data_IF_163575411754
#
_entry.id   IF_163575411754
#
_cell.length_a   1.000
_cell.length_b   1.000
_cell.length_c   1.000
_cell.angle_alpha   90.00
_cell.angle_beta   90.00
_cell.angle_gamma   90.00
#
_symmetry.space_group_name_H-M   'P 1'
#
loop_
_entity.id
_entity.type
_entity.pdbx_description
1 polymer ?
#
# COMPACT_ATOMS: atom_id res chain seq x y z
N UNK A 1 8.66 5.99 -19.27
CA UNK A 1 9.94 6.96 -18.09
C UNK A 1 10.51 5.53 -17.64
N UNK A 2 11.95 6.24 -17.60
CA UNK A 2 13.19 5.01 -17.68
C UNK A 2 12.89 5.16 -15.51
N UNK A 3 13.36 3.49 -15.44
CA UNK A 3 13.54 3.22 -14.17
C UNK A 3 14.25 2.95 -13.42
N UNK A 4 15.56 4.15 -13.83
CA UNK A 4 16.76 3.97 -13.07
C UNK A 4 16.15 5.50 -12.12
N UNK A 5 15.18 6.78 -12.88
CA UNK A 5 14.44 7.69 -12.71
C UNK A 5 14.22 7.58 -10.98
N UNK A 6 13.82 6.24 -10.76
CA UNK A 6 13.10 6.10 -9.52
C UNK A 6 13.79 5.79 -7.84
N UNK A 7 13.03 5.60 -6.99
CA UNK A 7 13.87 5.41 -6.04
C UNK A 7 13.66 4.01 -6.11
N UNK A 8 13.88 3.07 -5.05
CA UNK A 8 13.23 1.66 -4.64
C UNK A 8 11.41 1.67 -4.22
N UNK A 9 11.57 2.74 -3.30
CA UNK A 9 9.99 2.75 -3.23
C UNK A 9 9.04 3.31 -3.79
N UNK A 10 9.55 4.38 -4.78
CA UNK A 10 8.21 4.15 -5.92
C UNK A 10 8.40 3.49 -7.00
N UNK A 11 9.38 2.66 -7.47
CA UNK A 11 9.42 1.49 -7.92
C UNK A 11 8.61 0.66 -7.53
N UNK A 12 8.65 0.20 -6.12
CA UNK A 12 7.95 -0.52 -5.66
C UNK A 12 6.30 -0.21 -5.53
N UNK A 13 6.09 0.99 -5.66
CA UNK A 13 4.75 1.40 -5.44
C UNK A 13 3.77 1.07 -6.82
N UNK A 14 4.75 1.86 -7.69
CA UNK A 14 4.25 1.17 -9.10
C UNK A 14 4.05 -0.28 -9.32
N UNK A 15 5.09 -0.95 -8.82
CA UNK A 15 4.75 -2.21 -9.00
C UNK A 15 3.05 -2.88 -8.06
N UNK A 16 2.84 -2.79 -7.12
CA UNK A 16 1.75 -2.82 -6.42
C UNK A 16 1.01 -2.28 -7.09
N UNK A 17 0.87 -1.09 -7.52
CA UNK A 17 -0.43 -0.31 -8.12
C UNK A 17 -0.78 -1.26 -9.28
N UNK A 18 -0.07 -1.37 -10.05
CA UNK A 18 -0.05 -2.74 -11.27
C UNK A 18 -0.60 -3.99 -11.31
N UNK A 19 -0.05 -4.61 -9.81
CA UNK A 19 -0.74 -6.18 -9.30
C UNK A 19 -1.82 -5.45 -9.05
N UNK A 20 -2.25 -4.39 -8.44
CA UNK A 20 -3.82 -3.88 -7.89
C UNK A 20 -4.71 -3.96 -8.98
N UNK A 21 -4.67 -2.92 -9.75
CA UNK A 21 -5.13 -2.79 -10.97
C UNK A 21 -5.46 -4.17 -12.00
N UNK A 22 -4.74 -5.05 -12.43
CA UNK A 22 -4.96 -6.41 -12.57
C UNK A 22 -5.56 -7.21 -11.60
N UNK A 23 -5.80 -7.11 -10.13
CA UNK A 23 -6.63 -8.04 -9.74
C UNK A 23 -7.84 -7.42 -9.60
N UNK A 24 -8.63 -5.84 -10.43
CA UNK A 24 -9.51 -5.19 -10.99
C UNK A 24 -9.78 -4.23 -9.77
N UNK A 25 -8.80 -3.45 -9.20
CA UNK A 25 -9.02 -2.21 -8.16
C UNK A 25 -8.93 -1.17 -8.98
N UNK A 26 -9.57 -0.26 -8.64
CA UNK A 26 -9.40 1.54 -9.13
C UNK A 26 -8.79 2.19 -8.54
N UNK A 27 -7.62 2.89 -9.15
CA UNK A 27 -7.18 3.44 -7.87
C UNK A 27 -7.82 4.93 -8.35
N UNK A 28 -7.81 5.26 -6.98
CA UNK A 28 -8.62 7.01 -5.88
C UNK A 28 -7.57 7.68 -6.36
N UNK A 29 -6.67 8.25 -5.17
CA UNK A 29 -5.70 8.73 -4.81
C UNK A 29 -4.40 7.50 -5.03
N UNK A 30 -2.94 8.54 -4.57
CA UNK A 30 -1.29 8.11 -4.65
C UNK A 30 -0.84 9.06 -3.83
N UNK A 31 -0.10 8.47 -2.51
CA UNK A 31 1.06 9.19 -1.86
C UNK A 31 -0.18 10.35 -0.83
N UNK A 32 -1.41 9.66 -0.67
CA UNK A 32 -2.56 10.55 0.09
C UNK A 32 -2.32 11.06 1.34
N UNK A 33 -1.71 12.38 1.90
CA UNK A 33 -1.47 12.76 3.31
C UNK A 33 -2.74 13.43 4.30
N UNK A 34 -2.44 13.13 5.11
CA UNK A 34 -3.58 13.86 6.34
C UNK A 34 -2.77 14.00 7.57
N UNK A 35 -3.84 14.10 8.46
CA UNK A 35 -2.76 14.36 9.77
C UNK A 35 -2.59 13.38 10.62
N UNK A 36 -3.31 11.94 10.25
CA UNK A 36 -2.96 10.99 10.48
C UNK A 36 -1.38 10.58 10.66
N UNK A 37 -1.14 10.91 8.79
CA UNK A 37 -0.03 10.26 8.21
C UNK A 37 -0.24 10.12 6.24
N UNK A 38 0.88 9.59 5.93
CA UNK A 38 0.30 8.92 4.83
C UNK A 38 -0.36 7.74 4.20
N UNK A 39 -1.15 7.91 3.55
CA UNK A 39 -1.21 6.54 3.06
C UNK A 39 -0.39 6.16 1.59
N UNK A 40 -0.47 5.16 0.36
CA UNK A 40 1.07 4.79 -0.46
C UNK A 40 -0.43 5.22 -1.63
N UNK A 41 -0.87 4.34 -1.56
CA UNK A 41 -2.17 4.07 -2.16
C UNK A 41 -3.93 3.88 -2.01
N UNK A 42 -4.88 4.64 -2.17
CA UNK A 42 -6.03 4.28 -2.14
C UNK A 42 -6.95 3.77 -3.05
N UNK A 43 -7.42 2.94 -2.97
CA UNK A 43 -8.73 2.23 -4.27
C UNK A 43 -9.51 1.29 -3.41
N UNK A 44 -10.47 1.31 -4.50
CA UNK A 44 -11.20 0.51 -4.46
C UNK A 44 -11.30 -0.31 -5.45
N UNK A 45 -11.47 -1.76 -4.68
CA UNK A 45 -11.72 -3.12 -5.13
C UNK A 45 -12.74 -3.97 -4.14
N UNK A 46 -13.41 -4.50 -5.08
CA UNK A 46 -14.28 -5.18 -5.10
C UNK A 46 -15.45 -5.01 -3.98
N UNK A 47 -15.73 -3.45 -4.19
CA UNK A 47 -16.52 -2.40 -3.34
C UNK A 47 -16.53 -1.82 -2.33
N UNK A 48 -14.73 -2.43 -1.76
CA UNK A 48 -14.28 -1.75 -0.19
C UNK A 48 -13.63 -0.69 -0.78
N UNK A 49 -13.22 0.23 0.14
CA UNK A 49 -12.17 1.49 -0.08
C UNK A 49 -11.06 0.80 0.68
N UNK A 50 -10.18 0.95 -0.07
CA UNK A 50 -8.69 0.28 0.43
C UNK A 50 -7.84 1.30 0.28
N UNK A 51 -7.03 1.34 1.65
CA UNK A 51 -6.10 1.73 2.05
C UNK A 51 -4.51 0.71 2.07
N UNK A 52 -3.36 1.25 1.13
CA UNK A 52 -2.79 0.34 0.90
C UNK A 52 -1.25 0.77 1.29
N UNK A 53 -1.09 0.25 2.26
CA UNK A 53 0.70 0.49 2.52
C UNK A 53 1.69 -0.86 1.80
N UNK A 54 3.31 0.27 0.82
CA UNK A 54 3.69 -0.82 -0.10
C UNK A 54 4.59 -1.11 1.25
N UNK A 55 5.50 -1.59 0.94
CA UNK A 55 6.90 -2.48 1.47
C UNK A 55 7.68 -2.98 0.91
N UNK A 56 8.42 -1.69 0.37
CA UNK A 56 10.22 -2.47 -0.04
C UNK A 56 11.03 -2.84 0.51
N UNK A 57 11.66 -4.02 0.09
CA UNK A 57 12.63 -4.55 1.15
C UNK A 57 13.67 -5.01 0.00
N UNK A 58 15.27 -4.67 0.29
CA UNK A 58 16.16 -6.02 -0.33
C UNK A 58 16.57 -7.35 0.43
N UNK A 59 16.58 -8.52 -0.31
CA UNK A 59 16.96 -10.01 0.27
C UNK A 59 18.43 -9.66 1.47
N UNK A 60 18.84 -8.41 1.16
CA UNK A 60 20.01 -8.39 2.95
C UNK A 60 19.50 -7.69 3.93
N UNK A 61 17.80 -7.34 3.98
CA UNK A 61 17.55 -6.93 5.18
C UNK A 61 17.38 -7.99 6.04
N UNK A 62 17.23 -7.33 7.14
CA UNK A 62 17.13 -8.11 8.31
C UNK A 62 15.27 -9.06 8.53
N UNK A 63 14.66 -8.06 8.47
CA UNK A 63 13.38 -8.49 8.71
C UNK A 63 12.73 -8.17 7.24
N UNK A 64 11.73 -9.16 7.46
CA UNK A 64 10.52 -9.19 5.95
C UNK A 64 9.52 -8.23 6.16
N UNK A 65 9.56 -7.59 4.94
CA UNK A 65 9.06 -6.36 4.41
C UNK A 65 7.41 -6.02 5.48
N UNK A 66 6.64 -7.21 5.26
CA UNK A 66 5.42 -7.62 5.97
C UNK A 66 5.67 -7.15 7.67
N UNK A 67 6.25 -7.46 8.42
CA UNK A 67 7.50 -7.47 9.35
C UNK A 67 7.68 -5.58 10.11
N UNK A 68 7.94 -4.75 9.09
CA UNK A 68 8.09 -3.57 9.32
C UNK A 68 7.10 -2.91 9.13
N UNK A 69 6.16 -3.25 8.43
CA UNK A 69 4.73 -2.59 9.02
C UNK A 69 4.57 -2.83 10.55
N UNK A 70 4.30 -1.78 11.15
CA UNK A 70 3.53 -2.08 12.85
C UNK A 70 2.00 -1.72 12.75
N UNK A 71 1.77 -1.77 13.70
CA UNK A 71 0.35 -2.01 13.99
C UNK A 71 0.14 -0.38 14.40
N UNK A 72 1.03 0.70 14.95
CA UNK A 72 0.62 1.62 15.21
C UNK A 72 0.49 2.50 14.03
N UNK A 73 1.58 2.10 12.54
CA UNK A 73 1.37 2.52 11.33
C UNK A 73 -0.01 2.32 10.52
N UNK A 74 -0.22 1.03 10.71
CA UNK A 74 -1.24 0.54 10.26
C UNK A 74 -2.85 1.29 10.63
N UNK A 75 -3.18 1.46 12.19
CA UNK A 75 -3.71 2.03 12.60
C UNK A 75 -3.91 3.81 12.47
N UNK A 76 -3.10 4.58 11.74
CA UNK A 76 -2.54 5.78 11.44
C UNK A 76 -3.34 5.57 10.02
N UNK A 77 -3.42 4.30 9.03
CA UNK A 77 -3.70 4.13 7.27
C UNK A 77 -5.14 4.29 8.22
N UNK A 78 -5.96 3.69 8.94
CA UNK A 78 -7.04 3.33 8.95
C UNK A 78 -8.42 4.42 9.58
N UNK A 79 -7.06 5.58 10.31
CA UNK A 79 -7.76 6.93 10.91
C UNK A 79 -7.97 7.86 9.49
N UNK A 80 -6.62 7.60 8.67
CA UNK A 80 -7.02 8.41 7.55
C UNK A 80 -7.52 8.23 6.57
N UNK A 81 -7.82 7.00 6.01
CA UNK A 81 -8.69 6.18 5.43
C UNK A 81 -10.16 6.80 5.80
N UNK A 82 -10.95 6.58 7.26
CA UNK A 82 -11.84 6.96 7.44
C UNK A 82 -12.17 8.15 7.14
N UNK A 83 -11.33 9.05 7.27
CA UNK A 83 -11.44 10.77 7.28
C UNK A 83 -11.66 10.96 5.84
N UNK A 84 -10.43 10.46 4.91
CA UNK A 84 -11.03 10.12 3.70
C UNK A 84 -12.46 10.04 3.37
N UNK A 85 -12.67 8.93 3.69
CA UNK A 85 -14.36 8.31 3.08
C UNK A 85 -15.20 9.48 3.43
N UNK A 86 -15.02 10.28 4.94
CA UNK A 86 -16.07 11.34 5.44
C UNK A 86 -15.97 12.08 4.17
N UNK A 87 -14.97 12.53 4.00
CA UNK A 87 -14.69 14.25 3.34
C UNK A 87 -15.20 13.95 1.60
N UNK A 88 -14.96 12.20 1.69
CA UNK A 88 -15.61 11.89 -0.55
C UNK A 88 -16.96 11.41 -0.71
N UNK A 89 -17.46 11.70 0.85
CA UNK A 89 -18.86 11.07 0.62
C UNK A 89 -18.97 9.39 0.19
N UNK A 90 -17.98 8.33 1.08
CA UNK A 90 -17.60 7.15 0.50
C UNK A 90 -18.12 6.37 1.98
N UNK A 91 -17.87 6.87 2.73
CA UNK A 91 -18.58 6.60 4.28
C UNK A 91 -19.15 5.29 4.36
N UNK A 92 -20.21 4.72 3.35
CA UNK A 92 -21.15 3.99 3.24
C UNK A 92 -19.95 2.48 3.00
N UNK A 93 -19.08 3.04 2.13
CA UNK A 93 -18.30 1.46 1.67
C UNK A 93 -17.73 0.93 3.00
N UNK A 94 -17.77 -0.14 2.73
CA UNK A 94 -16.78 -0.85 3.83
C UNK A 94 -15.05 -0.49 3.92
N UNK A 95 -14.46 -0.62 4.65
CA UNK A 95 -12.96 -0.13 4.07
C UNK A 95 -12.09 -0.85 5.07
N UNK A 96 -11.28 -1.50 4.35
CA UNK A 96 -9.47 -1.91 4.48
C UNK A 96 -8.23 -1.48 4.66
N UNK A 97 -7.41 -1.81 5.16
CA UNK A 97 -5.81 -1.85 5.38
C UNK A 97 -5.44 -2.97 4.67
N UNK A 98 -4.84 -2.80 3.52
CA UNK A 98 -3.84 -3.79 2.65
C UNK A 98 -2.44 -3.49 3.00
N UNK A 99 -1.38 -4.56 3.08
CA UNK A 99 -0.22 -4.19 2.69
C UNK A 99 0.01 -4.69 1.63
N UNK A 100 1.30 -4.18 0.63
CA UNK A 100 1.82 -5.09 -0.43
C UNK A 100 3.10 -5.23 0.10
N UNK A 101 3.71 -6.29 0.46
CA UNK A 101 5.26 -6.37 0.69
C UNK A 101 5.75 -6.87 -0.75
N UNK A 102 6.95 -6.60 -1.36
CA UNK A 102 7.82 -6.62 -2.11
C UNK A 102 9.67 -6.95 -1.66
N UNK A 103 9.88 -7.91 -1.99
CA UNK A 103 11.05 -8.20 -2.17
C UNK A 103 11.82 -8.10 -3.39
N UNK A 104 12.86 -7.15 -3.22
CA UNK A 104 13.65 -7.69 -4.04
C UNK A 104 15.24 -8.19 -4.27
N UNK A 105 16.43 -9.00 -5.33
CA UNK A 105 17.88 -8.97 -5.08
C UNK A 105 18.23 -7.74 -4.72
N UNK A 106 19.91 -8.18 -4.54
CA UNK A 106 20.41 -7.26 -5.09
C UNK A 106 20.99 -6.34 -6.03
N UNK A 107 20.38 -6.99 -7.09
CA UNK A 107 20.50 -6.62 -8.56
C UNK A 107 19.30 -5.75 -8.99
N UNK A 108 18.32 -5.45 -7.87
CA UNK A 108 16.80 -5.04 -8.14
C UNK A 108 16.04 -6.16 -8.82
N UNK A 109 16.47 -7.05 -9.27
CA UNK A 109 15.02 -8.06 -9.65
C UNK A 109 13.96 -8.23 -8.66
N UNK A 110 12.90 -8.55 -9.37
CA UNK A 110 11.56 -8.89 -8.16
C UNK A 110 12.06 -10.36 -7.54
N UNK A 111 11.88 -10.25 -6.34
CA UNK A 111 11.85 -11.92 -5.75
C UNK A 111 10.32 -12.23 -4.79
N UNK A 112 9.67 -11.52 -4.79
CA UNK A 112 8.65 -11.98 -3.86
C UNK A 112 7.73 -10.24 -4.16
N UNK A 113 6.45 -10.78 -4.27
CA UNK A 113 5.42 -10.23 -4.14
C UNK A 113 4.18 -10.63 -3.32
N UNK A 114 3.49 -10.07 -2.13
CA UNK A 114 2.70 -10.29 -1.12
C UNK A 114 1.56 -9.35 -0.62
N UNK A 115 0.31 -9.52 -1.59
CA UNK A 115 -0.35 -8.93 -0.92
C UNK A 115 -1.05 -9.29 0.43
N UNK A 116 -1.40 -8.67 1.07
CA UNK A 116 -1.77 -9.27 2.26
C UNK A 116 -3.19 -8.18 2.31
N UNK A 117 -4.45 -8.74 2.55
CA UNK A 117 -5.48 -8.34 2.67
C UNK A 117 -5.86 -8.36 4.11
N UNK A 118 -6.63 -6.68 4.01
CA UNK A 118 -7.43 -6.73 5.55
C UNK A 118 -6.37 -6.91 7.20
N UNK A 119 -4.92 -6.29 6.68
CA UNK A 119 -3.91 -6.07 7.80
C UNK A 119 -4.26 -5.95 8.75
N UNK A 120 -5.13 -4.67 9.32
CA UNK A 120 -5.79 -3.80 10.19
C UNK A 120 -6.93 -4.13 10.88
N UNK A 121 -7.17 -4.83 12.01
CA UNK A 121 -6.27 -5.04 13.08
C UNK A 121 -5.73 -6.10 12.90
N UNK A 122 -4.76 -6.44 13.38
CA UNK A 122 -3.78 -7.49 13.22
C UNK A 122 -4.08 -8.87 13.65
#
# INVERSE_FOLDING_TARGET
MSRHHLTLGQWGEQLAESHLVKAGAQVLLRNYRSDWGEIDLVVVHEGELVGVEVKTRTLLDVEAPEEAVRRAQLRRIAGALGELAVDTGLEDLHWRVDVVAIEVDPSGALQRLEHIRDAYPP
#
